data_IF_348376113584
#
_entry.id   IF_348376113584
#
_cell.length_a   1.000
_cell.length_b   1.000
_cell.length_c   1.000
_cell.angle_alpha   90.00
_cell.angle_beta   90.00
_cell.angle_gamma   90.00
#
_symmetry.space_group_name_H-M   'P 1'
#
loop_
_entity.id
_entity.type
_entity.pdbx_description
1 polymer ?
#
# COMPACT_ATOMS: atom_id res chain seq x y z
N UNK A 1 -51.04 -9.20 72.02
CA UNK A 1 -51.48 -10.50 70.66
C UNK A 1 -51.94 -9.95 69.80
N UNK A 2 -51.71 -10.18 68.29
CA UNK A 2 -49.82 -10.56 68.26
C UNK A 2 -49.98 -9.99 66.54
N UNK A 3 -49.63 -9.11 66.18
CA UNK A 3 -49.02 -9.27 65.02
C UNK A 3 -48.02 -7.94 64.01
N UNK A 4 -47.45 -8.32 64.48
CA UNK A 4 -45.98 -8.24 64.01
C UNK A 4 -45.72 -7.37 62.57
N UNK A 5 -45.38 -6.46 62.30
CA UNK A 5 -45.40 -5.48 61.26
C UNK A 5 -44.60 -5.96 60.13
N UNK A 6 -44.87 -7.10 59.56
CA UNK A 6 -43.69 -8.09 58.73
C UNK A 6 -43.82 -7.15 57.34
N UNK A 7 -43.14 -6.45 56.94
CA UNK A 7 -42.40 -5.79 55.65
C UNK A 7 -42.70 -6.77 54.53
N UNK A 8 -43.71 -6.79 54.09
CA UNK A 8 -43.82 -7.84 52.54
C UNK A 8 -43.25 -7.01 51.26
N UNK A 9 -42.36 -7.78 50.96
CA UNK A 9 -41.55 -7.41 49.39
C UNK A 9 -42.12 -8.11 48.18
N UNK A 10 -42.64 -6.46 47.20
CA UNK A 10 -43.56 -6.62 46.29
C UNK A 10 -42.66 -6.75 44.67
N UNK A 11 -43.11 -7.85 44.13
CA UNK A 11 -42.61 -7.36 42.55
C UNK A 11 -43.97 -7.12 41.36
N UNK A 12 -43.72 -5.51 40.94
CA UNK A 12 -44.53 -5.04 39.90
C UNK A 12 -44.89 -6.17 39.25
N UNK A 13 -43.88 -6.08 38.64
CA UNK A 13 -44.04 -6.82 37.33
C UNK A 13 -44.62 -7.88 37.30
N UNK A 14 -44.25 -8.81 37.99
CA UNK A 14 -44.45 -10.27 37.96
C UNK A 14 -46.28 -10.43 38.85
N UNK A 15 -46.37 -8.84 39.68
CA UNK A 15 -47.42 -8.74 40.26
C UNK A 15 -47.66 -9.92 41.71
N UNK A 16 -46.63 -10.24 42.32
CA UNK A 16 -46.42 -11.14 43.06
C UNK A 16 -45.91 -10.49 44.84
N UNK A 17 -46.21 -10.89 46.03
CA UNK A 17 -45.77 -10.69 47.26
C UNK A 17 -44.91 -11.76 47.41
N UNK A 18 -43.94 -11.60 48.61
CA UNK A 18 -42.87 -12.44 49.41
C UNK A 18 -43.03 -11.83 51.06
N UNK A 19 -42.54 -12.98 51.42
CA UNK A 19 -42.72 -12.65 53.26
C UNK A 19 -41.48 -11.98 53.76
N UNK A 20 -40.64 -12.62 52.97
CA UNK A 20 -38.78 -12.66 53.63
C UNK A 20 -37.84 -11.60 52.08
N UNK A 21 -37.16 -10.99 52.47
CA UNK A 21 -36.51 -10.25 51.29
C UNK A 21 -35.47 -11.60 50.56
N UNK A 22 -35.16 -12.55 50.84
CA UNK A 22 -34.64 -14.03 50.51
C UNK A 22 -35.19 -14.60 49.64
N UNK A 23 -36.88 -14.17 49.81
CA UNK A 23 -37.40 -15.11 48.73
C UNK A 23 -37.74 -14.34 47.57
N UNK A 24 -37.69 -12.85 48.03
CA UNK A 24 -38.44 -11.94 46.79
C UNK A 24 -36.68 -11.62 46.04
N UNK A 25 -35.51 -11.61 46.38
CA UNK A 25 -34.55 -11.96 45.67
C UNK A 25 -33.95 -12.89 45.32
N UNK A 26 -34.19 -13.80 45.23
CA UNK A 26 -34.84 -15.33 44.61
C UNK A 26 -35.30 -15.04 43.68
N UNK A 27 -36.50 -14.47 44.01
CA UNK A 27 -37.57 -14.38 42.59
C UNK A 27 -36.79 -13.57 41.68
N UNK A 28 -36.46 -12.19 41.91
CA UNK A 28 -35.82 -11.57 40.64
C UNK A 28 -34.34 -12.50 39.78
N UNK A 29 -33.99 -13.31 40.14
CA UNK A 29 -32.84 -14.20 39.49
C UNK A 29 -33.68 -15.43 38.81
N UNK A 30 -34.89 -15.42 39.21
CA UNK A 30 -35.84 -16.81 37.99
C UNK A 30 -35.65 -16.56 36.64
N UNK A 31 -35.78 -17.41 35.92
CA UNK A 31 -35.60 -16.58 34.68
C UNK A 31 -37.28 -16.45 33.99
N UNK A 32 -38.44 -16.94 34.72
CA UNK A 32 -39.61 -16.07 34.72
C UNK A 32 -39.51 -14.71 34.92
N UNK A 33 -38.80 -13.97 35.48
CA UNK A 33 -38.72 -12.81 35.96
C UNK A 33 -37.93 -12.49 34.87
N UNK A 34 -36.86 -12.45 34.82
CA UNK A 34 -35.76 -11.75 33.78
C UNK A 34 -36.12 -11.83 32.57
N UNK A 35 -37.16 -13.15 31.93
CA UNK A 35 -37.76 -12.89 30.51
C UNK A 35 -38.88 -11.67 30.34
N UNK A 36 -39.81 -11.68 31.58
CA UNK A 36 -40.53 -10.48 31.90
C UNK A 36 -39.54 -9.17 31.94
N UNK A 37 -38.61 -9.25 32.72
CA UNK A 37 -37.60 -7.66 32.36
C UNK A 37 -37.33 -7.55 30.59
N UNK A 38 -36.93 -9.00 30.20
CA UNK A 38 -35.96 -8.73 28.91
C UNK A 38 -37.31 -8.43 27.69
N UNK A 39 -38.55 -9.21 27.87
CA UNK A 39 -39.75 -8.63 27.15
C UNK A 39 -40.11 -6.48 27.54
N UNK A 40 -40.10 -6.42 28.41
CA UNK A 40 -40.28 -5.11 29.17
C UNK A 40 -39.31 -3.76 28.28
N UNK A 41 -38.20 -4.37 28.53
CA UNK A 41 -36.81 -3.69 27.68
C UNK A 41 -37.26 -3.81 26.04
N UNK A 42 -37.66 -4.98 25.83
CA UNK A 42 -37.81 -4.88 23.99
C UNK A 42 -39.03 -4.22 23.72
N UNK A 43 -40.28 -4.25 24.20
CA UNK A 43 -41.29 -3.05 24.13
C UNK A 43 -40.90 -2.09 24.31
N UNK A 44 -40.04 -1.40 25.44
CA UNK A 44 -39.46 -0.30 25.48
C UNK A 44 -38.77 0.37 24.61
N UNK A 45 -37.90 -0.61 23.82
CA UNK A 45 -36.92 -0.34 22.79
C UNK A 45 -37.79 -0.48 21.26
N UNK A 46 -39.07 -1.13 21.24
CA UNK A 46 -39.93 -1.29 20.54
C UNK A 46 -40.95 0.46 20.09
N UNK A 47 -41.30 0.72 20.97
CA UNK A 47 -41.95 2.50 21.37
C UNK A 47 -41.16 3.35 21.24
N UNK A 48 -39.42 3.60 21.16
CA UNK A 48 -38.92 4.22 20.79
C UNK A 48 -38.40 4.16 19.38
N UNK A 49 -38.71 2.82 18.32
CA UNK A 49 -38.92 3.02 16.82
C UNK A 49 -39.93 3.22 15.86
N UNK A 50 -40.11 4.77 16.73
CA UNK A 50 -40.96 5.46 15.32
C UNK A 50 -40.43 6.38 15.48
N UNK A 51 -39.48 6.70 15.76
CA UNK A 51 -38.71 8.19 15.50
C UNK A 51 -36.53 8.07 15.38
N UNK A 52 -36.56 7.34 14.44
CA UNK A 52 -35.28 7.60 14.34
C UNK A 52 -34.06 8.41 13.50
N UNK A 53 -33.77 9.85 13.82
CA UNK A 53 -33.44 10.80 13.41
C UNK A 53 -32.29 9.84 12.31
N UNK A 54 -32.53 10.47 11.04
CA UNK A 54 -30.98 10.10 10.29
C UNK A 54 -29.65 10.15 11.12
N UNK A 55 -29.71 11.11 12.14
CA UNK A 55 -28.42 10.93 12.86
C UNK A 55 -27.95 9.77 13.71
N UNK A 56 -29.02 8.86 14.27
CA UNK A 56 -28.60 7.59 14.97
C UNK A 56 -27.67 6.53 14.19
N UNK A 57 -28.39 6.68 12.80
CA UNK A 57 -27.61 5.63 11.98
C UNK A 57 -26.51 5.68 11.49
N UNK A 58 -26.12 7.30 10.77
CA UNK A 58 -24.36 7.67 10.76
C UNK A 58 -23.73 7.58 12.13
N UNK A 59 -24.38 7.65 13.45
CA UNK A 59 -23.18 7.45 14.68
C UNK A 59 -23.02 6.42 15.36
N UNK A 60 -24.10 4.97 14.45
CA UNK A 60 -23.91 3.25 14.54
C UNK A 60 -22.83 3.52 13.49
N UNK A 61 -22.76 4.06 12.38
CA UNK A 61 -21.86 3.60 11.21
C UNK A 61 -20.27 4.21 11.25
N UNK A 62 -20.31 5.29 11.75
CA UNK A 62 -18.94 5.57 12.32
C UNK A 62 -18.40 4.72 13.40
N UNK A 63 -19.44 4.74 14.53
CA UNK A 63 -18.91 3.84 15.50
C UNK A 63 -17.99 2.06 14.87
N UNK A 64 -19.03 1.90 13.76
CA UNK A 64 -18.31 0.55 13.39
C UNK A 64 -17.11 0.61 12.04
N UNK A 65 -17.41 2.07 11.49
CA UNK A 65 -15.60 2.31 10.77
C UNK A 65 -14.78 2.50 11.65
N UNK A 66 -15.12 3.07 12.57
CA UNK A 66 -13.70 3.79 13.88
C UNK A 66 -13.32 2.41 14.31
N UNK A 67 -14.36 1.28 14.59
CA UNK A 67 -13.48 0.13 14.78
C UNK A 67 -12.71 -0.85 14.24
N UNK A 68 -13.57 -0.93 12.77
CA UNK A 68 -12.59 -1.07 11.42
C UNK A 68 -11.18 -0.98 11.51
N UNK A 69 -11.03 0.60 11.68
CA UNK A 69 -9.77 1.09 11.54
C UNK A 69 -8.69 1.10 12.67
N UNK A 70 -9.08 0.75 13.59
CA UNK A 70 -8.40 -0.02 15.11
C UNK A 70 -8.05 -1.09 14.91
N UNK A 71 -9.02 -1.92 14.35
CA UNK A 71 -8.59 -3.57 13.73
C UNK A 71 -7.78 -3.59 13.08
N UNK A 72 -7.91 -2.51 11.71
CA UNK A 72 -6.65 -2.41 11.11
C UNK A 72 -5.24 -2.11 11.54
N UNK A 73 -5.50 -0.88 12.20
CA UNK A 73 -4.05 -0.61 12.89
C UNK A 73 -3.06 -1.30 13.32
N UNK A 74 -3.74 -2.02 14.28
CA UNK A 74 -3.38 -3.31 15.22
C UNK A 74 -2.83 -4.49 14.55
N UNK A 75 -3.74 -4.34 13.06
CA UNK A 75 -2.79 -5.55 12.15
C UNK A 75 -1.94 -5.42 11.63
N UNK A 76 -1.73 -3.90 11.36
CA UNK A 76 -0.62 -3.39 10.54
C UNK A 76 0.74 -3.85 11.94
N UNK A 77 0.61 -3.24 12.85
CA UNK A 77 1.36 -3.05 14.11
C UNK A 77 1.88 -4.65 13.95
N UNK A 78 1.20 -5.69 14.53
CA UNK A 78 1.42 -6.76 14.44
C UNK A 78 1.92 -7.24 13.27
N UNK A 79 2.05 -7.06 11.97
CA UNK A 79 2.67 -7.61 11.01
C UNK A 79 4.12 -6.26 10.90
N UNK A 80 3.93 -5.29 11.07
CA UNK A 80 5.36 -5.13 11.12
C UNK A 80 6.81 -5.83 12.02
N UNK A 81 5.91 -5.82 13.19
CA UNK A 81 6.65 -6.52 14.18
C UNK A 81 7.39 -8.03 13.71
N UNK A 82 6.25 -8.48 13.24
CA UNK A 82 6.74 -9.58 12.69
C UNK A 82 7.91 -9.63 11.46
N UNK A 83 7.58 -8.89 10.77
CA UNK A 83 8.73 -8.16 9.37
C UNK A 83 10.02 -8.09 10.19
N UNK A 84 10.13 -7.31 11.27
CA UNK A 84 11.19 -6.90 12.29
C UNK A 84 12.21 -8.47 12.90
N UNK A 85 10.88 -8.87 13.34
CA UNK A 85 11.46 -10.63 13.88
C UNK A 85 12.23 -11.48 12.62
N UNK A 86 11.71 -11.24 11.53
CA UNK A 86 12.06 -11.98 10.28
C UNK A 86 13.29 -11.38 9.94
N UNK A 87 13.42 -10.11 9.81
CA UNK A 87 15.26 -9.48 9.45
C UNK A 87 15.78 -10.12 10.42
N UNK A 88 15.62 -9.73 11.74
CA UNK A 88 16.93 -10.28 12.67
C UNK A 88 17.27 -11.18 12.73
N UNK A 89 16.46 -12.42 12.44
CA UNK A 89 16.60 -13.53 12.07
C UNK A 89 17.43 -14.04 10.44
N UNK A 90 17.26 -12.80 9.85
CA UNK A 90 17.79 -13.22 8.64
C UNK A 90 19.45 -12.78 9.22
N UNK A 91 20.05 -11.87 9.30
CA UNK A 91 21.05 -10.76 10.33
C UNK A 91 21.60 -11.82 10.69
N UNK A 92 21.16 -12.55 11.75
CA UNK A 92 21.85 -13.39 12.88
C UNK A 92 22.18 -14.82 11.57
N UNK A 93 21.47 -14.91 11.05
CA UNK A 93 21.82 -16.27 10.09
C UNK A 93 22.58 -15.63 9.15
N UNK A 94 22.75 -14.29 8.69
CA UNK A 94 23.98 -13.97 7.79
C UNK A 94 25.17 -14.15 8.25
N UNK A 95 25.33 -13.65 9.73
CA UNK A 95 26.46 -13.51 10.75
C UNK A 95 26.85 -14.31 11.11
N UNK A 96 26.60 -15.91 11.44
CA UNK A 96 26.57 -17.46 11.54
C UNK A 96 27.16 -17.91 10.71
N UNK A 97 26.58 -17.44 9.28
CA UNK A 97 27.32 -18.04 7.98
C UNK A 97 28.35 -17.65 7.72
N UNK A 98 29.07 -15.93 8.22
CA UNK A 98 30.13 -15.69 7.61
C UNK A 98 31.02 -16.11 8.81
N UNK A 99 30.90 -16.42 10.29
CA UNK A 99 32.27 -16.88 11.00
C UNK A 99 32.34 -18.89 10.48
N UNK A 100 31.45 -18.73 10.42
CA UNK A 100 32.15 -20.63 9.73
C UNK A 100 32.43 -20.82 8.48
N UNK A 101 33.37 -19.85 7.74
CA UNK A 101 34.16 -19.72 6.60
C UNK A 101 35.72 -19.98 7.11
N UNK A 102 35.70 -19.59 7.81
CA UNK A 102 37.27 -19.24 8.54
C UNK A 102 37.52 -21.21 9.18
N UNK A 103 37.72 -21.96 8.78
CA UNK A 103 38.26 -23.33 9.45
C UNK A 103 37.98 -24.46 8.36
N UNK A 104 39.00 -24.87 7.73
CA UNK A 104 39.12 -26.52 7.27
C UNK A 104 39.50 -25.99 6.05
N UNK A 105 40.33 -25.67 5.16
CA UNK A 105 40.75 -26.13 3.91
C UNK A 105 42.44 -27.02 4.19
N UNK A 106 42.61 -28.18 4.44
CA UNK A 106 43.30 -29.41 4.26
C UNK A 106 43.60 -29.65 3.10
N UNK A 107 44.65 -29.31 2.31
CA UNK A 107 45.07 -29.52 1.12
C UNK A 107 44.01 -30.96 -0.09
N UNK A 108 43.92 -30.79 -1.29
CA UNK A 108 43.85 -31.62 -1.64
C UNK A 108 43.20 -30.99 -3.45
N UNK A 109 43.77 -30.90 -4.28
CA UNK A 109 43.60 -30.23 -5.51
C UNK A 109 42.29 -30.95 -6.11
N UNK A 110 41.59 -30.25 -6.60
CA UNK A 110 40.79 -30.18 -7.73
C UNK A 110 40.48 -28.85 -8.30
N UNK A 111 41.30 -29.11 -9.18
CA UNK A 111 40.47 -27.83 -10.35
C UNK A 111 39.22 -28.15 -11.16
N UNK A 112 38.52 -27.70 -10.65
CA UNK A 112 36.60 -27.64 -11.29
C UNK A 112 36.98 -26.31 -11.28
N UNK A 113 37.86 -25.73 -12.95
CA UNK A 113 37.26 -24.18 -12.99
C UNK A 113 35.53 -24.03 -13.23
N UNK A 114 34.81 -23.26 -12.28
CA UNK A 114 33.49 -22.82 -12.50
C UNK A 114 33.59 -21.70 -13.23
N UNK A 115 34.06 -21.85 -14.51
CA UNK A 115 33.46 -20.27 -14.97
C UNK A 115 32.05 -19.81 -14.65
N UNK A 116 32.03 -19.15 -13.42
CA UNK A 116 30.70 -18.42 -13.59
C UNK A 116 31.21 -17.42 -13.98
N UNK A 117 31.02 -17.35 -15.68
CA UNK A 117 30.66 -15.79 -16.16
C UNK A 117 29.01 -15.35 -15.83
N UNK A 118 29.43 -14.21 -14.43
CA UNK A 118 28.06 -13.57 -14.20
C UNK A 118 27.89 -12.14 -15.24
N UNK A 119 28.00 -12.46 -16.60
CA UNK A 119 27.62 -11.52 -17.45
C UNK A 119 26.28 -10.98 -16.77
N UNK A 120 26.18 -10.13 -15.38
CA UNK A 120 25.18 -9.59 -15.05
C UNK A 120 25.69 -8.03 -15.46
N UNK A 121 24.97 -7.53 -16.25
CA UNK A 121 24.66 -6.27 -17.17
C UNK A 121 24.23 -5.75 -16.07
N UNK A 122 24.58 -4.98 -15.29
CA UNK A 122 24.48 -4.10 -14.25
C UNK A 122 24.00 -2.63 -14.66
N UNK A 123 23.22 -1.96 -14.16
CA UNK A 123 23.34 -1.15 -14.96
C UNK A 123 24.20 0.31 -14.94
N UNK A 124 24.78 1.01 -15.36
CA UNK A 124 25.54 1.81 -14.83
C UNK A 124 25.36 3.41 -14.51
N UNK A 125 23.91 3.66 -15.07
CA UNK A 125 23.37 4.89 -14.40
C UNK A 125 22.94 4.79 -13.91
N UNK A 126 22.61 5.76 -12.58
CA UNK A 126 21.69 5.98 -11.51
C UNK A 126 20.29 6.03 -12.08
N UNK A 127 19.56 5.90 -10.99
CA UNK A 127 18.19 6.12 -11.29
C UNK A 127 17.79 8.04 -11.25
N UNK A 128 17.54 8.64 -12.20
CA UNK A 128 17.10 10.09 -12.35
C UNK A 128 18.60 10.82 -12.84
N UNK A 129 19.58 9.87 -13.06
CA UNK A 129 20.61 10.28 -14.22
C UNK A 129 20.90 9.17 -15.67
N UNK A 130 19.80 9.40 -16.09
CA UNK A 130 19.83 8.08 -17.38
C UNK A 130 20.40 9.29 -18.92
N UNK A 131 21.38 8.34 -19.56
CA UNK A 131 21.27 8.76 -20.99
C UNK A 131 20.16 8.80 -21.71
N UNK A 132 19.84 10.42 -22.37
CA UNK A 132 18.91 10.59 -23.15
C UNK A 132 19.40 10.44 -24.33
N UNK A 133 20.82 10.72 -24.67
CA UNK A 133 21.88 11.29 -26.32
C UNK A 133 20.97 10.40 -26.76
N UNK A 134 20.44 9.08 -27.06
CA UNK A 134 20.02 8.20 -28.26
C UNK A 134 18.70 8.50 -28.66
N UNK A 135 17.91 9.39 -27.76
CA UNK A 135 16.46 9.68 -27.73
C UNK A 135 16.06 10.92 -28.90
N UNK A 136 16.85 11.78 -28.64
CA UNK A 136 16.75 13.28 -29.06
C UNK A 136 15.91 13.65 -30.07
N UNK A 137 16.28 13.11 -31.25
CA UNK A 137 15.28 12.88 -32.23
C UNK A 137 14.12 12.59 -32.25
N UNK A 138 13.77 11.22 -31.23
CA UNK A 138 12.42 10.74 -31.23
C UNK A 138 11.43 11.71 -30.26
N UNK A 139 11.81 12.31 -29.16
CA UNK A 139 11.60 12.99 -27.93
C UNK A 139 10.05 13.48 -28.82
N UNK A 140 10.40 14.64 -29.46
CA UNK A 140 9.57 15.90 -30.19
C UNK A 140 8.42 14.86 -30.90
N UNK A 141 8.42 14.17 -31.41
CA UNK A 141 7.42 13.16 -31.87
C UNK A 141 6.78 12.54 -30.66
N UNK A 142 7.48 11.65 -29.83
CA UNK A 142 6.59 11.05 -28.47
C UNK A 142 5.87 12.23 -27.63
N UNK A 143 6.18 13.28 -27.64
CA UNK A 143 5.49 14.51 -26.93
C UNK A 143 4.25 15.17 -27.48
N UNK A 144 4.08 14.90 -28.55
CA UNK A 144 3.20 15.18 -29.57
C UNK A 144 1.53 14.29 -29.44
N UNK A 145 2.21 13.23 -28.96
CA UNK A 145 1.21 12.05 -28.10
C UNK A 145 0.92 12.23 -26.42
N UNK A 146 0.75 13.24 -26.09
CA UNK A 146 0.14 13.78 -24.60
C UNK A 146 0.09 12.67 -23.77
N UNK A 147 -1.18 12.04 -24.24
CA UNK A 147 -1.83 10.76 -23.19
C UNK A 147 -0.64 9.16 -22.93
N UNK A 148 0.27 9.57 -24.14
CA UNK A 148 1.00 8.29 -23.84
C UNK A 148 2.92 8.11 -24.19
N UNK A 149 2.86 9.68 -23.70
CA UNK A 149 4.32 9.95 -24.51
C UNK A 149 4.95 9.66 -22.92
N UNK A 150 4.85 9.51 -21.61
CA UNK A 150 5.28 9.52 -20.70
C UNK A 150 5.70 8.33 -20.48
N UNK A 151 4.74 6.87 -20.45
CA UNK A 151 4.94 5.73 -20.46
C UNK A 151 6.01 5.21 -21.62
N UNK A 152 5.80 6.05 -23.33
CA UNK A 152 6.43 5.53 -24.11
C UNK A 152 8.38 5.60 -23.94
N UNK A 153 8.20 7.08 -23.56
CA UNK A 153 9.80 7.59 -22.72
C UNK A 153 10.90 6.70 -21.85
N UNK A 154 9.52 6.65 -20.89
CA UNK A 154 9.73 5.23 -19.71
C UNK A 154 10.71 3.97 -20.36
N UNK A 155 9.43 3.58 -21.28
CA UNK A 155 9.69 2.20 -22.30
C UNK A 155 11.08 2.53 -22.66
N UNK A 156 11.21 3.39 -23.47
CA UNK A 156 12.28 3.60 -24.58
C UNK A 156 13.61 3.94 -23.67
N UNK A 157 13.56 4.59 -22.61
CA UNK A 157 15.13 5.05 -21.23
C UNK A 157 15.25 3.73 -20.68
N UNK A 158 14.35 3.53 -19.63
CA UNK A 158 14.40 2.05 -19.18
C UNK A 158 14.70 0.82 -19.35
N UNK A 159 14.16 0.42 -20.54
CA UNK A 159 13.84 -0.72 -20.95
C UNK A 159 13.90 -0.75 -22.60
N UNK A 160 15.34 -0.40 -22.90
CA UNK A 160 15.86 -0.79 -24.30
C UNK A 160 17.27 -1.16 -24.37
N UNK A 161 17.09 -2.62 -25.11
CA UNK A 161 17.96 -3.25 -25.35
C UNK A 161 19.24 -2.78 -25.74
N UNK A 162 19.54 -1.93 -26.48
CA UNK A 162 20.73 -1.61 -26.98
C UNK A 162 21.16 -0.67 -25.87
N UNK A 163 20.69 -0.44 -24.77
CA UNK A 163 20.93 0.91 -23.45
C UNK A 163 21.03 -0.02 -21.98
N UNK A 164 21.49 -0.71 -22.08
CA UNK A 164 21.52 -1.57 -20.83
C UNK A 164 21.90 -0.65 -19.40
N UNK A 165 22.67 0.66 -19.91
CA UNK A 165 23.50 1.24 -18.96
C UNK A 165 22.06 2.25 -18.08
N UNK A 166 20.68 2.21 -18.84
CA UNK A 166 19.89 3.09 -17.69
C UNK A 166 18.72 1.78 -17.31
N UNK A 167 18.92 0.53 -17.34
CA UNK A 167 17.82 -0.49 -16.74
C UNK A 167 17.89 -0.44 -15.35
N UNK A 168 17.68 0.67 -14.13
CA UNK A 168 18.13 1.43 -13.13
C UNK A 168 16.91 1.22 -12.38
N UNK A 169 15.78 0.50 -12.86
CA UNK A 169 14.28 0.73 -12.31
C UNK A 169 13.96 -1.00 -12.04
N UNK A 170 13.26 -1.55 -11.01
CA UNK A 170 12.63 -2.61 -11.14
C UNK A 170 11.52 -3.20 -10.21
N UNK A 171 10.63 -3.67 -10.93
CA UNK A 171 9.18 -4.38 -9.89
C UNK A 171 9.16 -5.58 -9.69
N UNK A 172 9.96 -6.12 -8.67
CA UNK A 172 10.28 -7.62 -8.63
C UNK A 172 8.83 -8.30 -7.93
N UNK A 173 8.55 -7.79 -7.26
CA UNK A 173 7.05 -8.51 -7.06
C UNK A 173 5.50 -7.41 -7.35
N UNK A 174 4.76 -7.88 -8.26
CA UNK A 174 3.81 -6.97 -8.74
C UNK A 174 2.61 -7.19 -7.54
N UNK A 175 2.76 -7.64 -6.65
CA UNK A 175 1.89 -7.77 -5.20
C UNK A 175 1.86 -6.90 -4.16
N UNK A 176 3.39 -6.59 -4.51
CA UNK A 176 4.10 -5.75 -2.95
C UNK A 176 3.94 -4.21 -3.61
N UNK A 177 3.86 -3.26 -2.48
CA UNK A 177 4.14 -1.80 -2.97
C UNK A 177 5.68 -1.94 -2.58
N UNK A 178 6.73 -2.76 -3.30
CA UNK A 178 7.56 -2.13 -3.29
C UNK A 178 8.67 -2.38 -4.66
N UNK A 179 9.60 -1.44 -5.12
CA UNK A 179 10.42 -1.35 -6.33
C UNK A 179 11.68 -1.52 -5.32
N UNK A 180 12.51 -1.42 -6.93
CA UNK A 180 14.15 -1.58 -6.48
C UNK A 180 14.38 -0.23 -7.61
N UNK A 181 15.33 0.52 -6.94
CA UNK A 181 15.84 1.59 -8.12
C UNK A 181 17.33 1.36 -7.56
N UNK A 182 18.40 1.80 -8.70
CA UNK A 182 19.60 1.25 -8.65
C UNK A 182 20.44 2.69 -8.21
N UNK A 183 21.11 3.18 -7.44
CA UNK A 183 21.63 4.85 -7.07
C UNK A 183 23.00 4.75 -7.59
N UNK A 184 23.80 3.77 -8.37
CA UNK A 184 24.71 4.31 -9.16
C UNK A 184 26.00 3.34 -8.78
N UNK A 185 25.51 2.67 -7.45
CA UNK A 185 26.25 1.53 -6.62
C UNK A 185 25.68 0.07 -6.44
N UNK A 186 24.56 0.52 -6.02
CA UNK A 186 23.48 -0.62 -5.31
C UNK A 186 21.97 -0.29 -5.81
N UNK A 187 21.36 -1.31 -5.54
CA UNK A 187 19.88 -1.49 -5.82
C UNK A 187 19.33 -1.12 -4.45
N UNK A 188 18.59 0.03 -4.42
CA UNK A 188 17.67 0.52 -3.05
C UNK A 188 16.44 0.03 -2.74
N UNK A 189 15.74 -0.53 -2.08
CA UNK A 189 14.16 -0.89 -2.12
C UNK A 189 13.08 0.31 -1.75
N UNK A 190 12.48 0.85 -2.65
CA UNK A 190 12.02 1.99 -2.05
C UNK A 190 10.52 1.60 -2.90
N UNK A 191 9.66 2.81 -1.85
CA UNK A 191 7.92 2.54 -2.11
C UNK A 191 7.80 2.54 -3.67
N UNK A 192 7.24 1.38 -4.17
CA UNK A 192 6.37 1.29 -5.93
C UNK A 192 5.92 2.78 -6.39
N UNK A 193 4.60 3.10 -5.39
CA UNK A 193 4.09 4.53 -5.89
C UNK A 193 5.50 5.24 -6.00
N UNK A 194 6.08 5.65 -4.47
CA UNK A 194 7.02 6.64 -5.02
C UNK A 194 7.83 6.60 -5.78
N UNK A 195 8.51 5.44 -6.38
CA UNK A 195 9.48 5.43 -7.57
C UNK A 195 9.16 5.78 -8.68
N UNK A 196 7.51 5.50 -8.70
CA UNK A 196 6.48 5.69 -10.35
C UNK A 196 7.05 7.39 -10.19
N UNK A 197 5.85 7.72 -9.33
CA UNK A 197 5.84 9.09 -8.97
C UNK A 197 6.90 10.13 -8.97
N UNK A 198 7.94 9.97 -9.06
CA UNK A 198 9.33 10.69 -8.94
C UNK A 198 10.15 10.61 -10.22
N UNK A 199 10.09 9.07 -10.66
CA UNK A 199 9.76 9.07 -12.11
C UNK A 199 9.31 9.84 -13.41
N UNK A 200 8.15 9.79 -13.34
CA UNK A 200 7.02 10.59 -13.57
C UNK A 200 7.64 12.39 -14.01
N UNK A 201 7.93 12.76 -12.45
CA UNK A 201 8.29 14.03 -12.35
C UNK A 201 9.42 14.18 -13.16
N UNK A 202 10.33 13.48 -12.82
CA UNK A 202 11.34 13.39 -13.48
C UNK A 202 11.58 13.23 -15.00
N UNK A 203 10.70 12.83 -15.61
CA UNK A 203 10.44 12.52 -16.75
C UNK A 203 9.95 13.81 -17.33
N UNK A 204 8.93 14.35 -17.30
CA UNK A 204 7.97 15.91 -17.27
C UNK A 204 8.77 16.96 -17.13
N UNK A 205 9.66 17.12 -15.87
CA UNK A 205 10.53 18.35 -15.47
C UNK A 205 11.50 18.28 -16.78
N UNK A 206 11.96 17.25 -17.15
CA UNK A 206 13.67 17.41 -18.46
C UNK A 206 12.81 17.38 -19.61
N UNK A 207 11.89 17.11 -19.74
CA UNK A 207 10.54 17.49 -21.30
C UNK A 207 10.63 18.71 -21.33
N UNK A 208 9.75 19.42 -19.79
CA UNK A 208 9.60 20.88 -20.25
C UNK A 208 10.64 21.65 -20.44
N UNK A 209 12.34 21.58 -19.74
CA UNK A 209 13.14 22.01 -19.53
C UNK A 209 13.92 22.03 -20.83
N UNK A 210 14.08 20.70 -21.31
CA UNK A 210 15.10 20.74 -22.44
C UNK A 210 14.47 20.73 -23.86
N UNK A 211 12.81 20.45 -23.60
CA UNK A 211 12.37 20.06 -24.85
C UNK A 211 11.43 21.26 -25.18
N UNK A 212 10.56 21.89 -24.42
CA UNK A 212 9.72 22.60 -23.95
C UNK A 212 9.73 23.87 -24.75
N UNK A 213 10.37 24.59 -25.29
CA UNK A 213 10.53 25.67 -26.15
C UNK A 213 10.20 24.74 -28.08
N UNK A 214 11.16 23.69 -28.17
CA UNK A 214 11.04 23.54 -29.75
C UNK A 214 9.61 22.47 -29.84
N UNK A 215 8.85 22.32 -28.82
CA UNK A 215 7.65 21.34 -28.35
C UNK A 215 6.87 22.75 -29.00
N UNK A 216 6.90 23.63 -28.15
CA UNK A 216 5.88 24.72 -28.98
C UNK A 216 5.64 25.28 -29.96
N UNK A 217 7.03 25.12 -30.99
CA UNK A 217 7.25 25.73 -32.13
C UNK A 217 6.56 25.13 -33.03
N UNK A 218 6.60 23.65 -33.03
CA UNK A 218 6.27 22.69 -34.15
C UNK A 218 4.87 22.42 -33.24
N UNK A 219 4.54 21.84 -32.15
CA UNK A 219 2.83 21.04 -31.46
C UNK A 219 1.79 22.44 -31.76
N UNK A 220 0.64 21.81 -32.43
CA UNK A 220 -0.47 22.44 -32.51
C UNK A 220 -0.80 23.06 -31.64
N UNK A 221 -1.95 24.04 -31.42
CA UNK A 221 -2.29 25.04 -30.47
C UNK A 221 -2.80 24.19 -29.53
N UNK A 222 -3.79 22.86 -29.93
CA UNK A 222 -4.48 22.11 -29.32
C UNK A 222 -3.85 21.26 -28.39
N UNK A 223 -2.22 20.77 -28.97
CA UNK A 223 -1.60 19.60 -28.59
C UNK A 223 -1.06 20.48 -27.59
N UNK A 224 -0.37 21.79 -27.79
CA UNK A 224 -0.20 22.80 -26.21
C UNK A 224 -1.18 22.73 -25.61
N UNK A 225 -2.11 23.18 -25.75
CA UNK A 225 -3.30 23.38 -24.33
C UNK A 225 -3.32 21.70 -23.66
N UNK A 226 -3.75 20.93 -24.31
CA UNK A 226 -3.38 19.46 -23.61
C UNK A 226 -2.36 18.89 -23.22
N UNK A 227 -1.33 19.65 -23.60
CA UNK A 227 0.02 19.35 -22.41
C UNK A 227 0.02 19.64 -21.86
N UNK A 228 -0.53 21.45 -21.68
CA UNK A 228 -0.60 22.31 -20.40
C UNK A 228 -1.65 21.56 -18.93
N UNK A 229 -3.13 20.99 -19.99
CA UNK A 229 -3.65 20.50 -18.74
C UNK A 229 -3.26 19.21 -18.12
N UNK A 230 -2.60 18.07 -18.95
CA UNK A 230 -2.30 17.14 -18.62
C UNK A 230 -1.03 17.13 -17.57
N UNK A 231 -0.07 17.57 -18.17
CA UNK A 231 1.50 17.94 -17.06
C UNK A 231 1.22 19.07 -16.16
N UNK A 232 0.47 20.35 -16.89
CA UNK A 232 0.63 21.55 -15.40
C UNK A 232 0.40 20.72 -13.99
N UNK A 233 -0.21 20.15 -13.66
CA UNK A 233 -0.58 19.50 -12.50
C UNK A 233 0.89 18.92 -11.66
N UNK A 234 1.57 17.85 -12.55
CA UNK A 234 3.03 17.63 -12.22
C UNK A 234 3.93 18.08 -11.91
N UNK A 235 3.94 19.47 -12.91
CA UNK A 235 4.89 20.28 -12.77
C UNK A 235 4.89 21.20 -11.61
N UNK A 236 3.55 21.87 -11.70
CA UNK A 236 3.34 22.50 -10.39
C UNK A 236 3.35 22.02 -8.79
N UNK A 237 2.54 20.95 -8.98
CA UNK A 237 2.31 20.31 -7.87
C UNK A 237 2.76 18.76 -7.24
N UNK A 238 3.66 18.56 -8.05
CA UNK A 238 4.27 17.09 -8.45
C UNK A 238 2.90 16.04 -8.24
N UNK A 239 1.67 16.48 -8.64
CA UNK A 239 0.34 15.84 -8.71
C UNK A 239 0.54 14.85 -9.57
N UNK A 240 0.63 13.36 -9.36
CA UNK A 240 0.76 12.40 -10.51
C UNK A 240 -0.92 11.54 -10.54
N UNK A 241 -1.60 11.87 -11.71
CA UNK A 241 -2.65 11.06 -12.06
C UNK A 241 -2.33 9.45 -11.79
N UNK A 242 -3.90 8.86 -10.64
CA UNK A 242 -3.29 7.92 -10.80
C UNK A 242 -3.53 6.80 -11.65
N UNK A 243 -4.74 7.42 -13.41
CA UNK A 243 -4.16 6.55 -14.38
C UNK A 243 -3.16 7.01 -15.16
N UNK A 244 -2.47 8.14 -15.01
CA UNK A 244 -1.15 7.77 -15.70
C UNK A 244 0.09 7.48 -14.77
N UNK A 245 -0.04 6.83 -13.17
CA UNK A 245 0.68 5.88 -12.19
C UNK A 245 0.64 4.79 -12.89
N UNK A 246 -0.64 4.27 -12.97
CA UNK A 246 -0.55 2.89 -13.33
C UNK A 246 -0.47 2.46 -14.99
N UNK A 247 -0.67 3.31 -16.00
CA UNK A 247 -0.06 3.10 -16.97
C UNK A 247 1.34 2.90 -17.21
N UNK A 248 1.80 3.90 -15.87
CA UNK A 248 3.97 3.74 -16.32
C UNK A 248 4.05 2.02 -15.26
N UNK A 249 3.50 2.38 -14.83
CA UNK A 249 3.38 1.07 -13.82
C UNK A 249 2.91 -0.57 -14.17
N UNK A 250 2.22 -0.36 -15.73
CA UNK A 250 2.25 -1.56 -16.48
C UNK A 250 3.28 -1.67 -17.48
N UNK A 251 3.78 -0.70 -18.00
CA UNK A 251 4.63 -0.06 -18.78
C UNK A 251 6.11 -0.67 -17.97
N UNK A 252 6.66 -0.66 -16.88
CA UNK A 252 7.47 -1.26 -16.37
C UNK A 252 7.71 -2.53 -16.45
N UNK A 253 6.22 -3.04 -15.88
CA UNK A 253 6.06 -4.66 -15.35
C UNK A 253 6.22 -5.44 -16.62
N UNK A 254 5.48 -4.86 -17.81
CA UNK A 254 5.67 -5.57 -19.14
C UNK A 254 6.67 -5.59 -20.20
N UNK A 255 7.55 -4.71 -19.71
CA UNK A 255 9.10 -4.47 -20.75
C UNK A 255 9.82 -5.40 -19.51
N UNK A 256 9.94 -5.39 -18.48
CA UNK A 256 10.87 -5.85 -17.64
C UNK A 256 11.19 -7.61 -18.10
N UNK A 257 9.52 -7.85 -18.58
CA UNK A 257 9.37 -9.59 -18.49
C UNK A 257 9.92 -9.66 -20.02
N UNK A 258 10.38 -8.94 -20.81
CA UNK A 258 10.52 -8.90 -22.12
C UNK A 258 12.06 -8.64 -22.05
N UNK A 259 12.70 -8.42 -21.19
CA UNK A 259 14.35 -8.33 -21.33
C UNK A 259 14.87 -9.29 -20.34
N UNK A 260 14.12 -9.88 -19.58
CA UNK A 260 14.23 -11.08 -18.85
C UNK A 260 14.05 -12.21 -19.60
N UNK A 261 13.25 -12.22 -20.78
CA UNK A 261 13.14 -13.00 -21.79
C UNK A 261 14.10 -13.49 -23.54
N UNK A 262 15.36 -12.56 -23.05
CA UNK A 262 15.61 -11.74 -24.43
C UNK A 262 17.23 -12.07 -23.73
N UNK A 263 17.59 -12.54 -22.50
CA UNK A 263 19.12 -12.83 -21.92
C UNK A 263 19.01 -14.84 -21.57
#
# INVERSE_FOLDING_TARGET
>A
MDDLNCKRFTCTLCNVSFETKSKYERHLNTQKHINLIHNSEINNTMNSCKNWSEENVYKAKYMELSKKYYDLEKSIEIRERNLQLRLEKLEHQLSISSSNVQSNCNNNNVNTTINITNNVNLPKNAHGSENWDYLKSDILNIMKGVNTCIPEIVKKIHFDKDHPENHNIKIPNKKLSQAKTFNGETWNTVGKREAIETLIVNVVDRLQSEYGGDFNEEASQFIQKLWAEKMGPIFENKTVDRKLRNQVEYTIIDNQSQISKSN
#
